data_IF_935547079597
#
_entry.id   IF_935547079597
#
_cell.length_a   1.000
_cell.length_b   1.000
_cell.length_c   1.000
_cell.angle_alpha   90.00
_cell.angle_beta   90.00
_cell.angle_gamma   90.00
#
_symmetry.space_group_name_H-M   'P 1'
#
loop_
_entity.id
_entity.type
_entity.pdbx_description
1 polymer ?
#
# COMPACT_ATOMS: atom_id res chain seq x y z
N UNK A 1 50.83 -30.04 -39.59
CA UNK A 1 49.32 -28.57 -38.97
C UNK A 1 48.07 -29.48 -39.00
N UNK A 2 48.12 -30.75 -37.83
CA UNK A 2 46.69 -30.81 -37.95
C UNK A 2 45.25 -29.50 -37.62
N UNK A 3 44.51 -29.16 -38.55
CA UNK A 3 43.16 -28.60 -38.15
C UNK A 3 42.19 -29.27 -37.30
N UNK A 4 42.38 -28.81 -36.02
CA UNK A 4 41.22 -29.34 -35.16
C UNK A 4 39.96 -28.46 -35.40
N UNK A 5 38.83 -29.02 -35.85
CA UNK A 5 37.53 -28.51 -36.02
C UNK A 5 36.88 -28.81 -34.70
N UNK A 6 36.58 -27.93 -33.86
CA UNK A 6 36.13 -28.57 -32.82
C UNK A 6 34.77 -29.15 -32.82
N UNK A 7 34.10 -30.18 -31.46
CA UNK A 7 33.50 -31.27 -31.95
C UNK A 7 31.59 -30.36 -31.66
N UNK A 8 31.19 -30.95 -32.29
CA UNK A 8 29.33 -30.70 -32.20
C UNK A 8 29.20 -30.84 -30.92
N UNK A 9 28.18 -30.15 -30.22
CA UNK A 9 27.56 -30.08 -29.14
C UNK A 9 26.76 -31.37 -30.02
N UNK A 10 26.53 -32.68 -29.19
CA UNK A 10 25.20 -34.04 -29.25
C UNK A 10 23.87 -33.18 -28.24
N UNK A 11 23.80 -32.44 -27.48
CA UNK A 11 23.15 -32.23 -26.74
C UNK A 11 22.08 -31.02 -27.67
N UNK A 12 20.82 -31.97 -27.53
CA UNK A 12 20.16 -31.05 -28.51
C UNK A 12 18.61 -30.78 -27.56
N UNK A 13 18.81 -29.74 -27.05
CA UNK A 13 16.92 -28.95 -25.87
C UNK A 13 16.22 -29.12 -26.53
N UNK A 14 14.90 -29.85 -26.24
CA UNK A 14 13.78 -29.96 -26.94
C UNK A 14 12.64 -28.95 -26.47
N UNK A 15 12.96 -28.34 -25.02
CA UNK A 15 12.47 -27.07 -25.17
C UNK A 15 12.90 -25.54 -26.59
N UNK A 16 11.42 -25.41 -27.37
CA UNK A 16 11.78 -24.79 -28.20
C UNK A 16 12.17 -23.01 -27.85
N UNK A 17 13.08 -22.60 -28.56
CA UNK A 17 14.03 -21.28 -28.23
C UNK A 17 12.76 -20.80 -28.42
N UNK A 18 12.65 -19.46 -27.70
CA UNK A 18 11.43 -18.54 -27.35
C UNK A 18 11.71 -17.61 -28.57
N UNK A 19 10.78 -17.56 -29.39
CA UNK A 19 10.74 -16.75 -30.75
C UNK A 19 11.78 -15.55 -30.14
N UNK A 20 12.75 -15.21 -31.16
CA UNK A 20 13.20 -14.03 -31.52
C UNK A 20 12.47 -12.72 -31.52
N UNK A 21 11.77 -12.28 -30.69
CA UNK A 21 11.21 -11.17 -31.11
C UNK A 21 12.08 -9.81 -30.99
N UNK A 22 12.34 -9.32 -31.77
CA UNK A 22 13.42 -8.16 -32.41
C UNK A 22 12.27 -7.07 -31.30
N UNK A 23 12.38 -7.15 -30.35
CA UNK A 23 11.95 -5.90 -29.51
C UNK A 23 12.38 -4.99 -29.32
N UNK A 24 12.64 -4.23 -30.16
CA UNK A 24 13.00 -2.65 -30.13
C UNK A 24 12.22 -2.57 -28.90
N UNK A 25 12.66 -2.27 -27.71
CA UNK A 25 11.74 -1.75 -26.32
C UNK A 25 12.24 -0.88 -26.42
N UNK A 26 11.44 0.41 -27.02
CA UNK A 26 11.29 1.79 -26.60
C UNK A 26 10.14 2.03 -26.04
N UNK A 27 10.10 1.29 -24.83
CA UNK A 27 8.95 1.89 -23.93
C UNK A 27 9.67 2.57 -23.23
N UNK A 28 9.11 4.06 -23.37
CA UNK A 28 9.44 4.84 -21.95
C UNK A 28 7.97 4.23 -21.14
N UNK A 29 8.89 4.11 -19.83
CA UNK A 29 8.27 4.07 -18.46
C UNK A 29 7.47 4.72 -18.39
N UNK A 30 5.86 4.08 -19.38
CA UNK A 30 4.77 4.73 -18.94
C UNK A 30 4.33 4.52 -17.16
N UNK A 31 5.12 5.41 -16.60
CA UNK A 31 4.76 5.77 -14.75
C UNK A 31 2.93 5.79 -14.99
N UNK A 32 2.78 4.11 -14.65
CA UNK A 32 1.15 4.05 -13.86
C UNK A 32 1.02 4.92 -13.04
N UNK A 33 0.11 5.97 -12.76
CA UNK A 33 0.19 7.15 -12.02
C UNK A 33 -0.67 6.22 -10.69
N UNK A 34 0.56 5.96 -9.99
CA UNK A 34 -0.33 5.29 -8.70
C UNK A 34 -1.59 6.02 -7.96
N UNK A 35 -2.61 5.70 -8.18
CA UNK A 35 -3.68 6.74 -7.92
C UNK A 35 -5.08 5.78 -7.31
N UNK A 36 -5.67 6.06 -6.04
CA UNK A 36 -6.57 5.42 -5.82
C UNK A 36 -8.00 5.50 -6.95
N UNK A 37 -8.15 4.07 -6.39
CA UNK A 37 -9.75 4.14 -7.11
C UNK A 37 -10.67 4.49 -5.53
N UNK A 38 -11.21 5.52 -5.96
CA UNK A 38 -12.06 6.47 -5.09
C UNK A 38 -13.39 5.65 -5.07
N UNK A 39 -14.62 5.91 -4.39
CA UNK A 39 -15.85 5.85 -3.88
C UNK A 39 -16.55 7.28 -3.73
N UNK A 40 -17.47 7.00 -4.30
CA UNK A 40 -18.64 8.24 -4.68
C UNK A 40 -18.11 8.75 -3.32
N UNK A 41 -17.74 10.24 -3.18
CA UNK A 41 -17.70 10.79 -1.93
C UNK A 41 -16.49 10.46 -1.03
N UNK A 42 -15.42 9.86 -1.76
CA UNK A 42 -14.48 9.52 -1.30
C UNK A 42 -13.45 10.73 -1.45
N UNK A 43 -12.97 11.43 -0.38
CA UNK A 43 -11.50 12.10 -0.42
C UNK A 43 -10.16 11.71 -0.16
N UNK A 44 -9.57 12.29 -0.94
CA UNK A 44 -7.68 11.93 -0.43
C UNK A 44 -7.68 13.21 1.15
N UNK A 45 -7.40 12.45 1.69
CA UNK A 45 -6.92 13.54 3.23
C UNK A 45 -5.59 13.70 2.94
N UNK A 46 -4.83 12.83 2.95
CA UNK A 46 -3.04 12.72 2.60
C UNK A 46 -2.58 11.51 2.18
N UNK A 47 -1.32 11.62 1.56
CA UNK A 47 -0.56 11.18 0.89
C UNK A 47 1.03 10.77 1.04
N UNK A 48 1.26 9.67 1.11
CA UNK A 48 3.17 9.68 1.41
C UNK A 48 3.40 8.72 -0.10
N UNK A 49 4.50 9.19 -0.48
CA UNK A 49 5.41 8.02 -1.35
C UNK A 49 6.25 7.41 -0.76
N UNK A 50 7.41 6.39 -2.03
CA UNK A 50 8.14 5.77 -1.40
C UNK A 50 7.77 5.00 0.28
N UNK A 51 7.20 4.51 0.73
CA UNK A 51 6.73 3.63 1.73
C UNK A 51 7.00 2.19 1.50
N UNK A 52 7.65 1.36 2.50
CA UNK A 52 7.79 -0.22 2.36
C UNK A 52 6.67 -0.63 2.78
N UNK A 53 5.61 -1.28 3.01
CA UNK A 53 5.23 -2.73 3.54
C UNK A 53 5.73 -3.71 4.04
N UNK A 54 5.60 -3.78 4.98
CA UNK A 54 6.49 -5.30 5.60
C UNK A 54 5.73 -6.28 5.49
N UNK A 55 5.69 -7.32 5.22
CA UNK A 55 4.56 -8.78 4.69
C UNK A 55 5.17 -9.77 5.73
N UNK A 56 6.30 -10.13 5.72
CA UNK A 56 7.33 -10.92 6.95
C UNK A 56 7.59 -10.70 8.11
N UNK A 57 7.82 -10.96 9.19
CA UNK A 57 8.00 -11.37 10.42
C UNK A 57 9.27 -10.96 10.49
N UNK A 58 10.33 -11.99 9.73
CA UNK A 58 11.93 -12.42 9.71
C UNK A 58 12.39 -11.79 8.70
N UNK A 59 12.36 -11.77 7.71
CA UNK A 59 12.75 -11.32 6.15
C UNK A 59 12.67 -10.42 5.37
N UNK A 60 13.30 -9.17 5.21
CA UNK A 60 12.51 -7.97 4.22
C UNK A 60 12.78 -8.08 3.01
N UNK A 61 13.04 -9.81 2.58
CA UNK A 61 12.95 -9.88 1.04
C UNK A 61 12.05 -9.98 0.01
N UNK A 62 10.57 -9.67 1.31
CA UNK A 62 8.91 -9.36 0.28
C UNK A 62 8.57 -8.48 0.78
N UNK A 63 9.27 -7.27 1.14
CA UNK A 63 8.38 -6.04 1.48
C UNK A 63 8.36 -5.13 -0.10
N UNK A 64 6.81 -4.72 0.23
CA UNK A 64 6.62 -4.31 -1.10
C UNK A 64 6.88 -2.58 -0.89
N UNK A 65 7.65 -1.99 -2.15
CA UNK A 65 7.05 -0.40 -2.18
C UNK A 65 6.17 -0.07 -2.62
N UNK A 66 5.53 0.96 -2.27
CA UNK A 66 4.68 1.83 -3.14
C UNK A 66 4.15 3.17 -2.47
N UNK A 67 2.57 3.59 -2.18
CA UNK A 67 2.25 4.62 -2.16
C UNK A 67 1.41 4.54 -1.22
N UNK A 68 1.07 4.75 0.00
CA UNK A 68 0.55 4.68 1.12
C UNK A 68 -0.75 6.43 1.06
N UNK A 69 -1.90 6.19 0.88
CA UNK A 69 -3.02 7.20 0.87
C UNK A 69 -4.03 7.19 1.96
N UNK A 70 -4.30 8.07 2.61
CA UNK A 70 -5.29 7.81 3.53
C UNK A 70 -6.68 8.68 2.96
N UNK A 71 -7.76 8.18 2.83
CA UNK A 71 -8.99 9.00 2.76
C UNK A 71 -9.89 8.94 3.46
N UNK A 72 -10.99 9.79 3.80
CA UNK A 72 -11.93 9.80 4.41
C UNK A 72 -12.60 8.27 5.13
N UNK A 73 -12.47 7.54 4.12
CA UNK A 73 -12.76 5.71 4.40
C UNK A 73 -11.83 4.82 5.01
N UNK A 74 -10.76 4.70 4.26
CA UNK A 74 -9.79 3.94 4.06
C UNK A 74 -8.01 4.04 4.03
N UNK A 75 -7.36 3.32 4.54
CA UNK A 75 -6.08 3.23 3.86
C UNK A 75 -5.79 2.31 2.64
N UNK A 76 -5.23 3.12 1.56
CA UNK A 76 -4.63 2.15 0.60
C UNK A 76 -3.74 2.42 0.13
N UNK A 77 -2.84 1.00 -0.15
CA UNK A 77 -1.50 1.13 0.14
C UNK A 77 -1.68 0.12 -1.70
N UNK A 78 -0.69 1.13 -2.45
CA UNK A 78 -0.40 1.12 -3.95
C UNK A 78 1.10 0.59 -3.95
N UNK A 79 1.03 -0.54 -5.11
CA UNK A 79 2.37 -1.05 -5.63
C UNK A 79 2.34 -1.46 -6.82
N UNK A 80 3.02 -1.39 -7.48
CA UNK A 80 3.23 -1.94 -8.78
C UNK A 80 3.99 -2.75 -8.94
N UNK A 81 4.64 -3.63 -7.56
CA UNK A 81 5.63 -4.95 -7.15
C UNK A 81 4.08 -6.10 -7.39
N UNK A 82 4.52 -6.90 -8.47
CA UNK A 82 3.61 -7.90 -8.59
C UNK A 82 4.01 -8.87 -7.68
N UNK A 83 2.88 -8.92 -6.41
CA UNK A 83 3.60 -9.87 -5.27
C UNK A 83 3.26 -11.36 -5.80
N UNK A 84 4.01 -11.76 -5.65
CA UNK A 84 4.03 -13.61 -6.62
C UNK A 84 3.37 -14.63 -5.41
N UNK A 85 3.13 -14.23 -4.17
CA UNK A 85 3.07 -15.01 -3.09
C UNK A 85 1.79 -15.53 -2.71
N UNK A 86 0.91 -14.10 -2.90
CA UNK A 86 -0.38 -13.90 -2.32
C UNK A 86 -1.43 -13.81 -3.50
N UNK A 87 -2.33 -15.03 -3.78
CA UNK A 87 -3.45 -14.78 -4.58
C UNK A 87 -4.54 -14.60 -3.37
N UNK A 88 -5.13 -13.63 -3.32
CA UNK A 88 -6.20 -14.10 -2.60
C UNK A 88 -7.73 -14.41 -3.19
N UNK A 89 -7.97 -15.63 -3.07
CA UNK A 89 -9.16 -16.16 -3.32
C UNK A 89 -10.54 -15.47 -3.17
N UNK A 90 -10.43 -14.66 -2.77
CA UNK A 90 -11.45 -13.81 -2.10
C UNK A 90 -11.40 -12.25 -2.41
N UNK A 91 -12.18 -11.31 -2.85
CA UNK A 91 -11.82 -10.03 -3.63
C UNK A 91 -13.11 -9.22 -2.63
N UNK A 92 -12.82 -8.05 -2.10
CA UNK A 92 -13.66 -6.98 -1.36
C UNK A 92 -14.29 -6.43 -2.70
N UNK A 93 -15.12 -6.02 -2.79
CA UNK A 93 -16.44 -5.24 -3.84
C UNK A 93 -15.93 -3.96 -3.52
N UNK A 94 -15.36 -3.36 -2.67
CA UNK A 94 -14.99 -1.74 -2.40
C UNK A 94 -14.02 -1.24 -1.74
N UNK A 95 -13.31 -2.74 -1.44
CA UNK A 95 -11.52 -2.57 -1.32
C UNK A 95 -10.67 -3.06 -1.69
N UNK A 96 -9.63 -2.53 -2.02
CA UNK A 96 -8.16 -3.13 -2.66
C UNK A 96 -7.86 -4.04 -1.70
N UNK A 97 -6.85 -4.94 -2.49
CA UNK A 97 -5.89 -5.85 -2.12
C UNK A 97 -5.51 -5.69 -0.86
N UNK A 98 -4.77 -4.36 -0.83
CA UNK A 98 -4.09 -3.87 0.72
C UNK A 98 -4.66 -2.83 1.29
N UNK A 99 -6.19 -2.97 1.25
CA UNK A 99 -6.90 -1.55 1.51
C UNK A 99 -7.17 -1.88 2.56
N UNK A 100 -7.71 -1.19 3.91
CA UNK A 100 -7.86 -1.12 5.34
C UNK A 100 -8.09 0.21 5.72
N UNK A 101 -10.05 -0.21 5.91
CA UNK A 101 -10.96 0.52 6.32
C UNK A 101 -10.64 1.31 7.41
N UNK A 102 -10.93 2.24 7.27
CA UNK A 102 -10.61 3.22 8.98
C UNK A 102 -11.64 2.95 10.01
N UNK A 103 -12.60 2.53 9.97
CA UNK A 103 -13.17 1.75 11.27
C UNK A 103 -12.76 0.72 11.47
N UNK A 104 -12.12 -0.49 10.77
CA UNK A 104 -11.28 -1.97 11.11
C UNK A 104 -10.36 -1.20 12.11
N UNK A 105 -9.58 0.04 11.62
CA UNK A 105 -8.64 0.36 12.48
C UNK A 105 -8.81 0.18 14.35
N UNK A 106 -7.99 -0.42 15.24
CA UNK A 106 -8.25 -0.61 16.68
C UNK A 106 -7.46 0.01 17.34
N UNK A 107 -6.03 -0.11 16.64
CA UNK A 107 -4.80 0.75 17.01
C UNK A 107 -3.86 1.23 16.40
N UNK A 108 -2.87 2.55 16.67
CA UNK A 108 -2.11 3.02 15.82
C UNK A 108 -1.05 3.00 16.65
N UNK A 109 0.05 2.21 16.09
CA UNK A 109 1.23 2.68 16.91
C UNK A 109 2.08 3.52 16.54
N UNK A 110 2.64 4.36 16.57
CA UNK A 110 3.96 4.84 15.68
C UNK A 110 5.68 5.04 16.23
N UNK A 111 6.02 4.11 15.55
CA UNK A 111 7.71 4.28 16.36
C UNK A 111 8.75 4.43 15.34
N UNK A 112 9.73 5.15 16.28
CA UNK A 112 11.28 5.82 15.58
C UNK A 112 12.17 5.34 16.38
N UNK A 113 12.74 4.33 15.34
CA UNK A 113 14.24 3.12 16.08
C UNK A 113 15.09 4.32 16.12
N UNK A 114 15.16 5.15 15.47
CA UNK A 114 16.65 6.25 15.60
C UNK A 114 16.69 6.66 17.18
N UNK A 115 15.69 6.70 17.67
CA UNK A 115 15.44 7.42 18.91
C UNK A 115 14.74 6.63 20.30
N UNK A 116 14.73 5.24 19.55
CA UNK A 116 13.61 4.34 20.28
C UNK A 116 12.44 4.54 20.86
N UNK A 117 11.88 5.25 20.48
CA UNK A 117 10.62 5.88 20.61
C UNK A 117 9.49 5.15 20.12
N UNK A 118 8.59 4.74 20.99
CA UNK A 118 6.82 4.21 19.93
C UNK A 118 5.86 4.77 21.14
N UNK A 119 4.76 5.48 20.57
CA UNK A 119 3.93 6.23 20.93
C UNK A 119 2.35 5.47 20.12
N UNK A 120 1.31 4.84 20.56
CA UNK A 120 0.17 4.90 20.26
C UNK A 120 -0.37 6.01 19.87
N UNK A 121 -0.78 6.67 19.05
CA UNK A 121 -1.61 7.60 18.47
C UNK A 121 -2.89 7.54 18.74
N UNK A 122 -3.94 8.32 19.19
CA UNK A 122 -4.99 8.87 19.62
C UNK A 122 -5.63 9.52 19.22
N UNK A 123 -6.81 10.02 19.38
CA UNK A 123 -7.38 11.15 18.26
C UNK A 123 -6.77 13.13 18.38
N UNK A 124 -6.46 13.66 17.89
CA UNK A 124 -6.02 15.17 18.37
C UNK A 124 -5.18 14.86 19.00
N UNK A 125 -3.92 13.63 19.28
CA UNK A 125 -2.58 14.03 19.48
C UNK A 125 -1.47 14.19 18.93
N UNK A 126 -0.38 15.22 19.22
CA UNK A 126 0.69 16.18 18.73
C UNK A 126 1.45 14.59 18.86
N UNK A 127 1.94 14.58 17.59
CA UNK A 127 3.46 13.75 17.71
C UNK A 127 4.43 14.18 17.30
N UNK A 128 5.56 14.07 18.72
CA UNK A 128 6.63 14.85 19.16
C UNK A 128 7.86 14.95 18.28
N UNK A 129 8.01 13.77 16.98
CA UNK A 129 8.64 13.04 16.97
C UNK A 129 8.83 12.59 15.56
N UNK A 130 9.61 12.28 14.23
CA UNK A 130 8.74 12.07 13.34
C UNK A 130 9.11 10.51 13.23
N UNK A 131 8.31 10.07 12.68
CA UNK A 131 7.76 8.38 12.99
C UNK A 131 8.82 7.25 12.08
N UNK A 132 9.49 6.32 12.31
CA UNK A 132 10.11 5.62 11.03
C UNK A 132 9.28 4.65 10.84
N UNK A 133 8.47 4.10 11.67
CA UNK A 133 7.59 2.96 11.39
C UNK A 133 6.17 3.36 11.71
N UNK A 134 5.10 3.06 10.94
CA UNK A 134 3.66 2.96 11.30
C UNK A 134 2.93 1.44 11.51
N UNK A 135 2.45 0.89 12.76
CA UNK A 135 2.18 -0.27 12.56
C UNK A 135 0.31 0.21 13.07
N UNK A 136 -0.38 -1.01 12.38
CA UNK A 136 -1.70 -0.63 12.25
C UNK A 136 -2.39 -1.97 12.90
N UNK A 137 -3.14 -2.20 14.18
CA UNK A 137 -3.89 -3.09 14.51
C UNK A 137 -5.30 -2.95 13.95
N UNK A 138 -5.57 -4.36 13.44
CA UNK A 138 -7.05 -4.05 13.05
C UNK A 138 -7.82 -5.45 13.89
N UNK A 139 -9.21 -4.93 13.68
CA UNK A 139 -10.47 -6.00 14.73
C UNK A 139 -10.35 -7.06 13.91
N UNK A 140 -10.14 -7.32 12.62
CA UNK A 140 -10.22 -8.71 11.77
C UNK A 140 -8.78 -9.23 12.57
N UNK A 141 -8.52 -9.15 13.11
CA UNK A 141 -6.81 -9.71 13.68
C UNK A 141 -5.59 -9.66 12.62
N UNK A 142 -5.81 -8.46 11.39
CA UNK A 142 -4.31 -8.23 10.80
C UNK A 142 -3.57 -7.28 11.71
N UNK A 143 -2.36 -7.64 11.17
CA UNK A 143 -0.88 -6.34 11.46
C UNK A 143 -1.05 -5.90 10.32
N UNK A 144 -0.96 -4.82 10.23
CA UNK A 144 -0.44 -4.04 9.71
C UNK A 144 0.93 -2.87 9.42
N UNK A 145 1.83 -3.74 8.98
CA UNK A 145 3.71 -2.73 9.49
C UNK A 145 3.85 -1.86 8.09
N UNK A 146 3.96 -0.55 8.11
CA UNK A 146 4.53 0.44 7.13
C UNK A 146 6.10 0.80 7.71
N UNK A 147 7.36 0.93 6.94
CA UNK A 147 8.18 1.40 7.09
C UNK A 147 8.87 2.84 6.16
N UNK A 148 8.60 3.76 6.67
CA UNK A 148 8.98 5.34 6.41
C UNK A 148 10.69 5.66 5.83
N UNK A 149 11.29 4.38 5.32
CA UNK A 149 12.99 4.70 5.31
C UNK A 149 13.32 5.47 4.30
N UNK A 150 12.97 5.64 3.41
CA UNK A 150 12.58 6.77 2.21
C UNK A 150 11.73 7.63 1.84
N UNK A 151 10.75 7.62 2.79
CA UNK A 151 9.66 8.57 2.67
C UNK A 151 10.06 10.33 3.28
N UNK A 152 9.23 11.23 3.26
CA UNK A 152 9.47 12.41 3.77
C UNK A 152 9.18 12.27 5.33
N UNK A 153 10.17 12.87 6.66
CA UNK A 153 9.76 12.53 7.48
C UNK A 153 8.56 13.81 8.01
N UNK A 154 8.26 14.42 7.06
CA UNK A 154 7.06 15.90 7.34
C UNK A 154 5.85 14.85 6.84
N UNK A 155 5.90 14.52 5.50
CA UNK A 155 5.08 13.46 4.94
C UNK A 155 4.48 12.57 5.79
N UNK A 156 5.47 11.61 6.16
CA UNK A 156 4.87 10.44 6.86
C UNK A 156 4.21 10.35 8.51
N UNK A 157 4.63 11.67 9.05
CA UNK A 157 4.09 12.29 10.41
C UNK A 157 2.67 12.87 9.89
N UNK A 158 2.43 13.46 8.87
CA UNK A 158 1.37 14.03 9.07
C UNK A 158 0.28 13.09 8.56
N UNK A 159 0.74 11.77 7.57
CA UNK A 159 -0.19 10.96 7.21
C UNK A 159 -0.42 10.09 8.39
N UNK A 160 0.37 9.56 9.33
CA UNK A 160 0.18 9.28 10.62
C UNK A 160 -1.12 9.67 11.48
N UNK A 161 -0.68 11.08 11.17
CA UNK A 161 -1.49 11.74 12.32
C UNK A 161 -3.07 12.05 11.54
N UNK A 162 -3.38 12.05 10.46
CA UNK A 162 -4.62 12.44 9.56
C UNK A 162 -5.31 10.68 9.55
N UNK A 163 -4.22 9.26 9.28
CA UNK A 163 -4.92 8.49 9.94
C UNK A 163 -5.65 8.24 11.19
N UNK A 164 -4.96 8.82 12.36
CA UNK A 164 -5.24 8.75 13.68
C UNK A 164 -6.92 9.58 14.12
N UNK A 165 -6.92 10.75 13.09
CA UNK A 165 -7.80 11.31 13.17
C UNK A 165 -9.19 10.62 12.56
N UNK A 166 -8.94 10.25 11.13
CA UNK A 166 -10.33 9.76 10.93
C UNK A 166 -10.63 8.44 11.08
N UNK A 167 -9.49 7.14 11.46
CA UNK A 167 -9.94 6.18 12.24
C UNK A 167 -11.27 6.41 13.61
N UNK A 168 -10.97 7.37 14.00
CA UNK A 168 -11.42 7.74 15.15
C UNK A 168 -12.72 9.02 15.27
N UNK A 169 -13.97 8.66 14.58
CA UNK A 169 -14.46 10.15 14.36
C UNK A 169 -15.20 10.59 15.52
N UNK A 170 -15.30 11.73 16.18
CA UNK A 170 -15.56 12.34 17.04
C UNK A 170 -17.38 12.11 16.84
N UNK A 171 -17.87 11.97 15.99
CA UNK A 171 -19.67 11.94 15.57
C UNK A 171 -20.24 10.82 14.76
N UNK A 172 -20.50 9.60 15.16
CA UNK A 172 -21.45 9.02 13.90
C UNK A 172 -21.19 9.47 12.80
N UNK A 173 -22.28 10.88 12.46
CA UNK A 173 -22.10 11.45 11.03
C UNK A 173 -21.23 11.86 10.20
N UNK A 174 -19.83 11.54 11.04
CA UNK A 174 -18.95 11.47 10.21
C UNK A 174 -18.35 10.49 9.46
N UNK A 175 -19.17 9.13 9.70
CA UNK A 175 -18.84 8.12 9.75
C UNK A 175 -18.95 7.49 7.77
N UNK A 176 -18.43 7.23 6.78
CA UNK A 176 -18.44 7.36 5.32
C UNK A 176 -19.31 7.11 5.12
N UNK A 177 -20.14 5.83 5.27
CA UNK A 177 -21.19 5.07 5.45
C UNK A 177 -22.56 6.52 4.84
N UNK A 178 -22.59 7.21 5.99
CA UNK A 178 -23.57 8.66 5.67
C UNK A 178 -23.53 9.37 4.48
N UNK A 179 -22.05 9.26 4.48
CA UNK A 179 -21.27 10.31 2.87
C UNK A 179 -21.91 9.26 1.51
N UNK A 180 -21.64 7.79 1.68
CA UNK A 180 -21.53 7.17 0.68
C UNK A 180 -23.11 6.76 0.15
N UNK A 181 -23.79 7.02 1.01
CA UNK A 181 -25.98 6.20 0.93
C UNK A 181 -26.07 7.88 0.80
N UNK A 182 -25.71 8.79 1.64
CA UNK A 182 -26.68 10.11 1.41
C UNK A 182 -27.15 10.78 0.32
N UNK A 183 -26.29 10.40 -0.88
CA UNK A 183 -26.53 10.83 -2.34
C UNK A 183 -27.84 9.85 -2.37
N UNK A 184 -28.18 8.72 -2.40
CA UNK A 184 -29.29 8.30 -2.71
C UNK A 184 -30.42 8.63 -2.13
N UNK A 185 -30.69 8.99 -0.82
CA UNK A 185 -31.56 9.60 -0.10
C UNK A 185 -31.89 11.52 -0.23
N UNK A 186 -30.72 12.32 -0.57
CA UNK A 186 -30.63 13.52 -0.36
C UNK A 186 -30.75 14.19 -2.16
N UNK A 187 -30.35 12.66 -2.91
CA UNK A 187 -30.75 12.99 -4.95
C UNK A 187 -32.24 13.23 -4.93
N UNK A 188 -33.17 12.17 -4.41
CA UNK A 188 -34.45 11.99 -4.28
C UNK A 188 -35.07 13.43 -4.86
N UNK A 189 -34.67 14.26 -5.74
CA UNK A 189 -35.51 14.88 -6.42
C UNK A 189 -37.04 14.63 -7.40
N UNK A 190 -38.06 14.62 -7.08
CA UNK A 190 -39.47 14.45 -7.31
C UNK A 190 -39.76 14.65 -8.89
#
# INVERSE_FOLDING_TARGET
MFSLKPPKPTFRSYLLPPPQTDDKINSEPKIKKLEPVLLPGEIVVNEVNFVRKCIATDTSQYDLWGKLICSNFKISFITDDPMPLQKFHYRNLLLGEHDVPLTCIEQIVTVNDHKRKQKVLGPNQKLKFNPTELIIYCKDFRIVRFRFDESGPESAKKVCLAIAHYSQPTDLQLLFAFEYVGKKYHNSEA
#
